data_IF_460448105622
#
_entry.id   IF_460448105622
#
_cell.length_a   1.000
_cell.length_b   1.000
_cell.length_c   1.000
_cell.angle_alpha   90.00
_cell.angle_beta   90.00
_cell.angle_gamma   90.00
#
_symmetry.space_group_name_H-M   'P 1'
#
loop_
_entity.id
_entity.type
_entity.pdbx_description
1 polymer ?
#
# COMPACT_ATOMS: atom_id res chain seq x y z
N UNK A 1 22.79 -19.41 16.25
CA UNK A 1 21.63 -18.56 15.71
C UNK A 1 21.90 -19.20 14.09
N UNK A 2 22.94 -19.04 13.37
CA UNK A 2 22.29 -19.44 12.01
C UNK A 2 22.51 -20.77 11.22
N UNK A 3 22.65 -21.47 12.71
CA UNK A 3 22.39 -23.14 12.31
C UNK A 3 21.25 -23.45 12.87
N UNK A 4 20.33 -22.95 12.96
CA UNK A 4 18.88 -23.54 13.76
C UNK A 4 17.38 -22.32 12.45
N UNK A 5 17.80 -21.05 11.84
CA UNK A 5 16.86 -20.79 10.98
C UNK A 5 17.33 -20.94 9.47
N UNK A 6 16.81 -20.88 8.46
CA UNK A 6 16.22 -21.35 7.22
C UNK A 6 17.86 -21.44 6.51
N UNK A 7 17.95 -22.32 5.89
CA UNK A 7 19.90 -22.58 5.46
C UNK A 7 19.43 -21.55 4.22
N UNK A 8 21.19 -21.14 3.59
CA UNK A 8 21.40 -20.40 3.00
C UNK A 8 20.96 -20.56 1.35
N UNK A 9 20.49 -21.62 0.87
CA UNK A 9 20.21 -21.28 -0.35
C UNK A 9 18.52 -21.49 -0.72
N UNK A 10 17.58 -21.91 0.57
CA UNK A 10 16.52 -21.04 0.73
C UNK A 10 15.94 -20.10 1.12
N UNK A 11 16.92 -19.98 1.64
CA UNK A 11 16.66 -18.28 1.98
C UNK A 11 17.07 -17.01 1.37
N UNK A 12 17.53 -17.92 0.18
CA UNK A 12 18.08 -17.01 -1.73
C UNK A 12 16.57 -16.95 -2.22
N UNK A 13 15.99 -18.10 -2.21
CA UNK A 13 14.48 -18.51 -3.04
C UNK A 13 13.80 -18.01 -1.99
N UNK A 14 13.56 -17.81 -1.21
CA UNK A 14 12.39 -17.07 -0.10
C UNK A 14 12.82 -15.43 -0.32
N UNK A 15 13.75 -14.95 -0.41
CA UNK A 15 14.06 -13.43 -0.44
C UNK A 15 13.52 -13.10 -1.62
N UNK A 16 14.32 -13.86 -3.04
CA UNK A 16 13.58 -13.24 -4.21
C UNK A 16 12.01 -13.43 -4.28
N UNK A 17 11.53 -14.54 -4.04
CA UNK A 17 10.39 -14.46 -4.24
C UNK A 17 9.44 -13.56 -3.28
N UNK A 18 9.94 -13.08 -2.12
CA UNK A 18 9.39 -11.90 -1.46
C UNK A 18 9.34 -10.56 -1.92
N UNK A 19 10.40 -10.36 -2.48
CA UNK A 19 10.76 -9.46 -3.22
C UNK A 19 10.09 -8.85 -4.66
N UNK A 20 9.59 -9.94 -5.02
CA UNK A 20 8.34 -10.04 -6.40
C UNK A 20 7.18 -10.11 -5.81
N UNK A 21 6.71 -10.30 -4.78
CA UNK A 21 5.46 -10.11 -4.44
C UNK A 21 5.27 -8.97 -3.44
N UNK A 22 6.33 -8.51 -3.11
CA UNK A 22 6.03 -7.42 -2.44
C UNK A 22 6.47 -5.96 -3.59
N UNK A 23 6.28 -5.72 -4.44
CA UNK A 23 6.06 -4.97 -5.58
C UNK A 23 4.99 -4.68 -6.00
N UNK A 24 4.63 -3.52 -6.35
CA UNK A 24 3.23 -2.92 -7.22
C UNK A 24 4.04 -2.79 -8.46
N UNK A 25 2.90 -3.49 -9.80
CA UNK A 25 3.06 -3.48 -10.65
C UNK A 25 3.15 -1.88 -11.16
N UNK A 26 3.39 -1.29 -12.47
CA UNK A 26 2.87 -0.24 -13.28
C UNK A 26 1.70 0.29 -13.88
N UNK A 27 0.99 -0.55 -13.69
CA UNK A 27 -0.30 -0.87 -13.99
C UNK A 27 -1.37 -0.76 -13.05
N UNK A 28 -1.18 -1.33 -11.68
CA UNK A 28 -1.84 -1.36 -10.65
C UNK A 28 -2.80 -0.58 -10.35
N UNK A 29 -4.13 -0.80 -9.96
CA UNK A 29 -5.06 -0.28 -10.30
C UNK A 29 -5.18 -0.07 -8.13
N UNK A 30 -5.11 1.43 -7.86
CA UNK A 30 -5.28 1.56 -6.31
C UNK A 30 -6.46 1.53 -6.04
N UNK A 31 -7.26 1.34 -4.51
CA UNK A 31 -8.26 2.11 -3.88
C UNK A 31 -8.77 3.49 -3.86
N UNK A 32 -9.50 3.58 -4.66
CA UNK A 32 -10.32 4.74 -5.07
C UNK A 32 -9.69 5.16 -7.10
N UNK A 33 -9.28 4.23 -7.32
CA UNK A 33 -8.74 4.33 -8.80
C UNK A 33 -9.50 3.49 -9.54
N UNK A 34 -9.88 4.20 -10.90
CA UNK A 34 -10.43 3.21 -11.84
C UNK A 34 -9.72 3.47 -13.18
N UNK A 35 -9.28 2.05 -13.92
CA UNK A 35 -8.74 2.76 -15.42
C UNK A 35 -10.34 2.86 -16.04
N UNK A 36 -11.41 3.03 -15.87
CA UNK A 36 -12.36 3.30 -17.32
C UNK A 36 -12.91 4.87 -16.33
N UNK A 37 -11.95 5.40 -15.42
CA UNK A 37 -13.02 6.85 -15.22
C UNK A 37 -13.83 6.89 -14.72
N UNK A 38 -14.74 7.73 -15.53
CA UNK A 38 -16.17 7.93 -15.00
C UNK A 38 -17.24 7.09 -16.37
N UNK A 39 -16.51 6.46 -17.35
CA UNK A 39 -17.34 5.89 -18.18
C UNK A 39 -17.85 4.91 -17.39
N UNK A 40 -17.52 3.62 -16.56
CA UNK A 40 -17.82 2.60 -16.09
C UNK A 40 -19.40 2.24 -15.62
N UNK A 41 -19.90 3.66 -15.58
CA UNK A 41 -21.68 3.73 -15.59
C UNK A 41 -22.05 4.80 -16.40
N UNK A 42 -23.54 5.34 -16.65
CA UNK A 42 -23.83 6.39 -17.37
C UNK A 42 -24.82 6.80 -15.47
N UNK A 43 -24.49 6.52 -15.22
CA UNK A 43 -25.67 7.45 -13.83
C UNK A 43 -24.60 8.17 -12.97
N UNK A 44 -25.26 9.45 -12.54
CA UNK A 44 -24.36 10.52 -12.15
C UNK A 44 -24.01 10.03 -10.47
N UNK A 45 -25.13 9.84 -9.84
CA UNK A 45 -25.18 9.74 -8.26
C UNK A 45 -23.95 8.83 -7.95
N UNK A 46 -23.59 7.39 -8.46
CA UNK A 46 -22.62 6.24 -8.55
C UNK A 46 -21.55 6.92 -8.60
N UNK A 47 -20.99 7.82 -9.61
CA UNK A 47 -19.98 8.70 -9.91
C UNK A 47 -19.19 9.43 -8.68
N UNK A 48 -20.66 10.35 -8.60
CA UNK A 48 -20.11 11.55 -7.46
C UNK A 48 -19.49 10.37 -6.02
N UNK A 49 -20.87 9.62 -5.52
CA UNK A 49 -20.63 8.95 -4.89
C UNK A 49 -18.86 7.56 -4.59
N UNK A 50 -18.34 7.77 -5.13
CA UNK A 50 -17.29 7.17 -5.88
C UNK A 50 -16.24 8.07 -5.74
N UNK A 51 -16.54 9.30 -6.60
CA UNK A 51 -15.61 10.57 -6.04
C UNK A 51 -15.55 11.05 -4.23
N UNK A 52 -16.75 11.19 -4.07
CA UNK A 52 -16.33 11.58 -2.24
C UNK A 52 -15.63 10.14 -1.90
N UNK A 53 -15.69 9.14 -1.96
CA UNK A 53 -14.53 7.94 -1.48
C UNK A 53 -13.76 8.10 -1.67
N UNK A 54 -12.75 8.33 -3.31
CA UNK A 54 -11.73 9.17 -3.16
C UNK A 54 -11.11 10.07 -2.23
N UNK A 55 -12.07 10.96 -2.62
CA UNK A 55 -11.49 12.52 -1.58
C UNK A 55 -11.27 11.91 -0.20
N UNK A 56 -11.85 11.21 0.30
CA UNK A 56 -12.21 10.16 2.02
C UNK A 56 -10.86 9.38 1.93
N UNK A 57 -10.09 8.72 0.90
CA UNK A 57 -8.66 8.31 0.66
C UNK A 57 -7.91 9.02 1.31
N UNK A 58 -8.20 10.37 0.32
CA UNK A 58 -6.85 11.02 0.39
C UNK A 58 -6.95 11.63 1.94
N UNK A 59 -7.67 12.22 1.94
CA UNK A 59 -7.83 12.81 3.78
C UNK A 59 -7.62 11.81 4.95
N UNK A 60 -7.52 10.60 4.42
CA UNK A 60 -7.05 9.38 5.32
C UNK A 60 -5.77 9.20 5.39
N UNK A 61 -4.88 9.16 4.33
CA UNK A 61 -3.73 9.11 4.06
C UNK A 61 -3.12 10.63 4.95
N UNK A 62 -3.75 11.75 4.61
CA UNK A 62 -2.73 13.15 5.31
C UNK A 62 -3.07 12.97 6.96
N UNK A 63 -4.39 12.07 7.46
CA UNK A 63 -4.11 11.79 8.80
C UNK A 63 -3.08 10.28 9.28
N UNK A 64 -2.93 9.49 8.37
CA UNK A 64 -2.08 8.54 8.90
C UNK A 64 -0.64 9.02 8.76
N UNK A 65 -0.30 10.13 8.04
CA UNK A 65 0.82 10.90 7.81
C UNK A 65 1.24 11.74 8.71
N UNK A 66 0.48 12.56 9.57
CA UNK A 66 0.29 12.98 10.79
C UNK A 66 0.36 12.26 11.70
N UNK A 67 0.01 10.38 11.89
CA UNK A 67 -0.03 9.40 12.83
C UNK A 67 1.67 9.33 12.73
N UNK A 68 1.96 9.13 11.83
CA UNK A 68 3.47 8.69 11.84
C UNK A 68 4.68 9.80 11.91
N UNK A 69 4.32 11.05 11.72
CA UNK A 69 4.90 12.03 12.32
C UNK A 69 4.73 12.96 14.05
N UNK A 70 3.74 11.74 15.02
CA UNK A 70 3.63 12.18 15.60
C UNK A 70 4.27 11.73 17.07
N UNK A 71 5.76 12.39 17.60
CA UNK A 71 7.01 11.45 18.28
C UNK A 71 5.87 11.05 19.67
N UNK A 72 4.99 10.79 19.56
CA UNK A 72 3.83 10.81 20.95
C UNK A 72 3.90 8.52 20.10
N UNK A 73 3.36 8.99 19.05
CA UNK A 73 3.22 7.70 19.08
C UNK A 73 4.02 6.61 18.28
N UNK A 74 5.23 6.34 18.84
CA UNK A 74 6.77 5.60 19.25
C UNK A 74 6.87 4.67 18.43
N UNK A 75 5.29 3.75 18.65
CA UNK A 75 5.11 2.07 17.96
C UNK A 75 4.88 2.03 16.38
N UNK A 76 4.71 3.24 15.97
CA UNK A 76 4.48 3.89 14.12
C UNK A 76 5.84 3.82 13.82
N UNK A 77 6.92 3.75 14.28
CA UNK A 77 8.34 3.93 13.58
C UNK A 77 9.46 3.15 14.43
N UNK A 78 9.17 2.72 15.54
CA UNK A 78 10.42 1.68 16.37
C UNK A 78 11.72 2.11 16.25
N UNK A 79 12.21 1.72 17.01
CA UNK A 79 13.61 1.28 16.95
C UNK A 79 14.55 1.21 15.91
N UNK A 80 13.98 0.66 14.35
CA UNK A 80 13.95 0.48 13.13
C UNK A 80 14.01 1.75 12.15
N UNK A 81 13.38 2.46 13.40
CA UNK A 81 12.66 3.83 11.80
C UNK A 81 12.40 3.75 10.81
N UNK A 82 11.55 2.73 11.00
CA UNK A 82 10.43 2.64 9.40
C UNK A 82 9.00 3.13 10.09
N UNK A 83 8.46 4.28 9.59
CA UNK A 83 7.13 4.70 9.13
C UNK A 83 6.19 3.65 8.97
N UNK A 84 4.78 2.93 9.57
CA UNK A 84 4.22 2.44 9.34
C UNK A 84 3.26 3.34 7.57
N UNK A 85 3.82 2.47 6.77
CA UNK A 85 2.42 3.72 5.65
C UNK A 85 2.02 2.08 5.24
N UNK A 86 1.88 1.47 5.26
CA UNK A 86 1.22 -0.44 4.64
C UNK A 86 -0.01 0.00 4.05
N UNK A 87 -0.95 0.72 5.07
CA UNK A 87 -2.29 1.15 5.14
C UNK A 87 -2.43 2.01 4.31
N UNK A 88 -1.65 3.13 3.57
CA UNK A 88 -1.49 4.35 2.85
C UNK A 88 -2.37 4.36 1.04
N UNK A 89 -3.72 4.70 1.23
CA UNK A 89 -3.76 4.34 0.05
C UNK A 89 -3.46 4.40 -1.31
N UNK A 90 -2.60 5.33 -1.28
CA UNK A 90 -1.99 5.24 -2.52
C UNK A 90 -0.13 4.59 -2.34
N UNK A 91 0.03 4.29 -3.90
CA UNK A 91 1.65 4.41 -3.97
C UNK A 91 2.19 4.60 -5.75
N UNK A 92 3.97 4.38 -5.32
CA UNK A 92 4.39 4.33 -7.27
C UNK A 92 4.45 2.97 -6.78
N UNK A 93 4.97 2.56 -8.60
CA UNK A 93 5.52 1.45 -8.94
C UNK A 93 6.33 1.00 -8.09
N UNK A 94 6.78 -0.49 -7.78
CA UNK A 94 8.29 -0.80 -7.15
C UNK A 94 7.42 -1.77 -5.78
N UNK A 95 9.15 -1.53 -5.18
CA UNK A 95 9.33 -1.78 -3.46
C UNK A 95 8.93 -0.86 -2.64
N UNK A 96 7.46 -0.24 -2.23
CA UNK A 96 7.09 1.12 -1.95
C UNK A 96 6.98 1.09 -0.28
N UNK A 97 6.63 -0.37 0.40
CA UNK A 97 6.14 -0.65 1.48
C UNK A 97 4.59 0.53 2.00
N UNK A 98 3.79 0.79 0.84
CA UNK A 98 2.80 1.76 0.69
C UNK A 98 1.63 0.98 -0.15
N UNK A 99 0.28 1.34 -0.55
CA UNK A 99 -0.81 1.26 -1.45
C UNK A 99 -0.82 -0.13 -1.02
N UNK A 100 -2.91 0.25 -1.11
CA UNK A 100 -3.70 -0.80 -1.63
C UNK A 100 -4.24 -0.75 -2.86
N UNK A 101 -4.42 -2.11 -3.11
CA UNK A 101 -4.53 -2.36 -4.16
C UNK A 101 -5.94 -2.78 -4.02
N UNK A 102 -7.26 -2.60 -5.64
CA UNK A 102 -8.10 -2.86 -5.29
C UNK A 102 -8.80 -4.30 -5.36
N UNK A 103 -7.42 -5.21 -5.27
CA UNK A 103 -8.11 -7.26 -5.78
C UNK A 103 -6.86 -7.28 -5.00
N UNK A 104 -7.03 -8.50 -4.87
CA UNK A 104 -5.43 -9.50 -5.02
C UNK A 104 -4.95 -9.51 -6.48
N UNK A 105 -3.82 -8.87 -6.32
CA UNK A 105 -2.82 -8.97 -7.79
C UNK A 105 -1.86 -9.19 -7.57
N UNK A 106 -1.22 -9.15 -6.06
CA UNK A 106 0.29 -9.58 -6.21
C UNK A 106 -0.03 -10.49 -4.97
#
# INVERSE_FOLDING_TARGET
>A
YLRTITPKNDTLTDLTIIEVLSRHASDEQYLGERIEGDIWTSDSQPKEAYKRFGKKLAEIEQKLTQRNNDEALRNRYGPVKMPYTLLYPSSEEGLTFRGIPNSISI
#
